data_IF_405088778873
#
_entry.id   IF_405088778873
#
_cell.length_a   1.000
_cell.length_b   1.000
_cell.length_c   1.000
_cell.angle_alpha   90.00
_cell.angle_beta   90.00
_cell.angle_gamma   90.00
#
_symmetry.space_group_name_H-M   'P 1'
#
loop_
_entity.id
_entity.type
_entity.pdbx_description
1 polymer ?
#
# COMPACT_ATOMS: atom_id res chain seq x y z
N UNK A 1 2.84 18.51 20.06
CA UNK A 1 2.11 18.10 18.89
C UNK A 1 0.96 17.78 18.66
N UNK A 2 0.19 18.21 17.20
CA UNK A 2 -1.03 17.58 17.73
C UNK A 2 -1.52 16.35 17.46
N UNK A 3 -2.51 16.30 18.31
CA UNK A 3 -3.35 14.97 18.43
C UNK A 3 -3.72 14.50 17.17
N UNK A 4 -4.00 15.29 16.46
CA UNK A 4 -4.82 14.66 15.62
C UNK A 4 -4.12 13.82 14.41
N UNK A 5 -2.58 14.28 14.48
CA UNK A 5 -1.59 13.39 13.16
C UNK A 5 -1.29 11.67 14.27
N UNK A 6 -1.06 11.84 15.59
CA UNK A 6 -1.13 10.23 16.35
C UNK A 6 -2.25 9.58 15.52
N UNK A 7 -2.94 10.42 15.96
CA UNK A 7 -4.32 9.36 15.22
C UNK A 7 -4.67 8.72 14.00
N UNK A 8 -4.20 9.59 13.10
CA UNK A 8 -4.31 9.49 11.75
C UNK A 8 -3.08 8.65 11.43
N UNK A 9 -2.10 8.12 11.89
CA UNK A 9 -0.78 7.42 12.23
C UNK A 9 -1.47 5.85 12.73
N UNK A 10 -1.98 6.06 13.77
CA UNK A 10 -2.38 4.73 14.74
C UNK A 10 -3.82 4.52 13.70
N UNK A 11 -4.63 5.18 12.99
CA UNK A 11 -5.33 4.56 12.52
C UNK A 11 -5.04 3.97 11.22
N UNK A 12 -3.87 4.46 10.20
CA UNK A 12 -3.60 3.63 8.97
C UNK A 12 -2.71 2.48 9.35
N UNK A 13 -1.57 2.45 10.66
CA UNK A 13 -1.13 1.17 11.38
C UNK A 13 -2.62 0.12 11.07
N UNK A 14 -3.15 0.39 11.84
CA UNK A 14 -4.39 -0.34 12.12
C UNK A 14 -5.42 -0.56 10.67
N UNK A 15 -5.59 0.19 10.01
CA UNK A 15 -5.79 -0.30 8.44
C UNK A 15 -4.88 -1.36 7.88
N UNK A 16 -3.80 -0.98 7.65
CA UNK A 16 -2.67 -2.08 7.08
C UNK A 16 -2.68 -3.27 8.09
N UNK A 17 -2.63 -3.39 9.26
CA UNK A 17 -2.95 -4.69 9.79
C UNK A 17 -3.81 -5.71 9.34
N UNK A 18 -5.15 -4.71 9.36
CA UNK A 18 -6.32 -5.64 8.76
C UNK A 18 -5.85 -5.91 7.12
N UNK A 19 -5.28 -5.11 6.33
CA UNK A 19 -5.53 -5.40 5.15
C UNK A 19 -4.34 -6.44 5.05
N UNK A 20 -3.52 -6.57 5.49
CA UNK A 20 -1.84 -7.66 5.61
C UNK A 20 -2.70 -9.07 5.90
N UNK A 21 -3.66 -8.69 7.23
CA UNK A 21 -4.39 -10.53 7.35
C UNK A 21 -5.23 -10.85 6.81
N UNK A 22 -6.53 -9.65 6.38
CA UNK A 22 -7.30 -10.42 5.19
C UNK A 22 -6.64 -10.80 3.87
N UNK A 23 -5.54 -10.67 3.28
CA UNK A 23 -4.95 -10.60 2.19
C UNK A 23 -5.09 -9.86 1.18
N UNK A 24 -5.31 -8.58 1.27
CA UNK A 24 -5.73 -7.45 0.50
C UNK A 24 -4.32 -6.88 -0.10
N UNK A 25 -3.34 -6.57 0.99
CA UNK A 25 -2.01 -6.70 0.17
C UNK A 25 -1.72 -7.77 -0.77
N UNK A 26 -2.30 -9.33 -0.53
CA UNK A 26 -1.42 -10.11 -1.62
C UNK A 26 -2.53 -10.65 -2.90
N UNK A 27 -3.66 -9.82 -2.67
CA UNK A 27 -4.04 -9.26 -3.93
C UNK A 27 -3.64 -8.22 -4.59
N UNK A 28 -2.66 -7.40 -4.24
CA UNK A 28 -2.12 -5.96 -4.68
C UNK A 28 -3.05 -4.96 -5.21
N UNK A 29 -4.20 -5.31 -4.43
CA UNK A 29 -4.80 -3.67 -4.66
C UNK A 29 -4.04 -2.58 -3.85
N UNK A 30 -3.52 -2.81 -2.58
CA UNK A 30 -2.90 -1.52 -1.38
C UNK A 30 -1.57 -2.25 -2.01
N UNK A 31 -0.45 -1.38 -1.39
CA UNK A 31 1.18 -1.66 -1.37
C UNK A 31 1.47 -2.51 -0.43
N UNK A 32 2.39 -3.58 -0.35
CA UNK A 32 2.39 -4.42 0.54
C UNK A 32 3.27 -3.89 1.65
N UNK A 33 2.64 -4.21 2.97
CA UNK A 33 3.24 -3.64 3.92
C UNK A 33 4.07 -4.42 4.46
N UNK A 34 5.26 -4.32 4.42
CA UNK A 34 6.53 -5.07 5.45
C UNK A 34 6.44 -5.30 7.19
N UNK A 35 5.93 -4.06 7.64
CA UNK A 35 5.79 -3.40 8.99
C UNK A 35 5.92 -2.56 9.39
N UNK A 36 5.99 -2.45 10.56
CA UNK A 36 6.50 -0.85 11.22
C UNK A 36 7.36 -1.09 11.72
N UNK A 37 8.39 -0.16 11.63
CA UNK A 37 9.85 0.57 12.37
C UNK A 37 9.72 1.84 12.93
N UNK A 38 10.53 1.60 13.89
CA UNK A 38 11.12 2.85 14.48
C UNK A 38 12.38 3.44 13.23
N UNK A 39 11.95 4.48 13.15
CA UNK A 39 13.13 5.59 12.59
C UNK A 39 14.54 6.34 13.81
N UNK A 40 15.79 5.58 13.30
CA UNK A 40 16.81 6.43 14.12
C UNK A 40 17.06 7.82 13.08
N UNK A 41 17.81 8.59 14.40
CA UNK A 41 17.95 9.78 13.88
C UNK A 41 18.76 9.82 12.00
N UNK A 42 19.61 8.86 12.08
CA UNK A 42 20.60 9.06 11.14
C UNK A 42 19.19 8.43 9.87
N UNK A 43 18.38 7.95 9.92
CA UNK A 43 17.50 7.58 8.73
C UNK A 43 16.73 8.75 8.81
N UNK A 44 15.93 9.51 9.77
CA UNK A 44 15.55 10.82 9.52
C UNK A 44 16.53 11.98 8.89
N UNK A 45 17.75 12.26 9.31
CA UNK A 45 18.39 12.69 8.61
C UNK A 45 18.41 12.70 7.07
N UNK A 46 18.57 11.10 6.94
CA UNK A 46 18.30 10.69 5.53
C UNK A 46 17.56 11.20 4.53
N UNK A 47 16.33 10.72 5.05
CA UNK A 47 14.90 11.28 4.35
C UNK A 47 14.65 12.58 4.27
N UNK A 48 15.28 13.15 5.41
CA UNK A 48 14.79 15.18 4.87
C UNK A 48 15.93 15.55 4.15
N UNK A 49 17.09 14.91 3.55
CA UNK A 49 17.67 15.18 2.46
C UNK A 49 17.14 15.13 0.78
N UNK A 50 15.82 13.98 1.09
CA UNK A 50 15.27 13.64 0.07
C UNK A 50 14.08 15.04 -0.87
N UNK A 51 14.91 15.42 -2.03
CA UNK A 51 14.09 16.79 -2.61
C UNK A 51 12.54 16.45 -2.79
N UNK A 52 11.88 15.75 -2.38
CA UNK A 52 10.40 15.46 -2.60
C UNK A 52 9.52 15.56 -1.18
N UNK A 53 10.04 15.82 -0.04
CA UNK A 53 9.49 16.06 1.07
C UNK A 53 9.04 17.90 0.97
N UNK A 54 7.69 17.83 1.51
CA UNK A 54 7.15 18.85 1.77
C UNK A 54 7.31 19.85 3.08
N UNK A 55 8.04 21.06 3.13
CA UNK A 55 7.95 21.62 4.55
C UNK A 55 7.55 21.74 5.42
N UNK A 56 6.21 21.32 5.54
CA UNK A 56 5.59 20.63 6.61
C UNK A 56 6.09 19.18 7.10
N UNK A 57 6.11 18.68 6.30
CA UNK A 57 6.63 16.72 6.21
C UNK A 57 8.17 17.39 7.06
N UNK A 58 9.10 18.39 6.67
CA UNK A 58 10.24 18.80 7.07
C UNK A 58 10.44 19.44 8.51
N UNK A 59 9.43 20.24 8.76
CA UNK A 59 9.54 20.75 9.87
C UNK A 59 9.04 19.50 10.89
N UNK A 60 7.88 18.38 10.65
CA UNK A 60 7.62 17.79 11.45
C UNK A 60 8.31 16.63 11.66
N UNK A 61 9.22 16.01 10.61
CA UNK A 61 10.44 15.25 11.22
C UNK A 61 12.09 15.95 11.82
N UNK A 62 12.02 17.06 12.03
CA UNK A 62 12.86 17.59 12.97
C UNK A 62 12.79 17.87 13.89
N UNK A 63 11.24 17.86 14.57
CA UNK A 63 11.07 17.81 16.10
C UNK A 63 10.66 17.19 17.14
N UNK A 64 10.93 15.64 16.35
CA UNK A 64 10.63 14.46 17.38
C UNK A 64 11.94 13.57 17.50
N UNK A 65 12.16 13.09 19.17
CA UNK A 65 13.01 11.91 18.99
C UNK A 65 13.01 10.66 18.59
N UNK A 66 12.21 10.34 18.43
CA UNK A 66 11.64 9.13 17.40
C UNK A 66 10.85 8.89 16.89
N UNK A 67 10.65 7.98 15.27
CA UNK A 67 9.73 8.33 14.66
C UNK A 67 9.12 6.58 14.13
N UNK A 68 7.95 6.32 14.83
CA UNK A 68 7.40 5.07 14.18
C UNK A 68 6.91 5.58 12.51
N UNK A 69 6.93 4.14 11.89
CA UNK A 69 6.99 4.38 10.35
C UNK A 69 6.65 2.80 9.95
N UNK A 70 5.28 3.03 8.51
CA UNK A 70 5.20 1.91 7.77
C UNK A 70 5.94 1.74 6.83
N UNK A 71 6.93 0.53 6.78
CA UNK A 71 7.66 0.39 5.52
C UNK A 71 6.70 -0.57 4.31
N UNK A 72 6.32 0.18 3.44
CA UNK A 72 5.37 -0.23 2.51
C UNK A 72 6.19 -0.12 0.93
N UNK A 73 5.82 -1.04 0.60
CA UNK A 73 5.88 -0.95 -1.02
C UNK A 73 6.37 0.22 -1.82
N UNK A 74 7.48 0.18 -2.51
CA UNK A 74 8.05 1.24 -3.05
C UNK A 74 7.36 1.07 -5.10
N UNK A 75 6.65 2.34 -5.35
CA UNK A 75 5.64 1.94 -6.70
C UNK A 75 6.44 3.55 -7.62
N UNK A 76 7.06 2.85 -8.19
CA UNK A 76 7.92 3.76 -9.14
C UNK A 76 7.36 4.57 -10.26
N UNK A 77 6.33 3.86 -10.83
CA UNK A 77 5.65 3.53 -12.00
C UNK A 77 4.32 3.85 -11.71
N UNK A 78 4.15 4.14 -10.58
CA UNK A 78 2.43 4.62 -10.45
C UNK A 78 2.23 5.82 -10.99
N UNK A 79 0.82 5.96 -12.03
CA UNK A 79 0.17 7.05 -12.23
C UNK A 79 -0.83 7.36 -11.54
N UNK A 80 -1.42 8.12 -10.33
CA UNK A 80 -2.60 8.82 -10.24
C UNK A 80 -3.44 8.56 -11.29
N UNK A 81 -4.60 8.96 -10.95
CA UNK A 81 -5.99 9.06 -11.88
C UNK A 81 -6.28 10.58 -11.72
N UNK A 82 -6.15 10.95 -13.29
CA UNK A 82 -6.71 12.47 -13.47
C UNK A 82 -8.07 12.73 -14.31
N UNK A 83 -8.42 13.41 -14.42
CA UNK A 83 -9.43 13.58 -15.42
C UNK A 83 -9.03 13.24 -16.81
N UNK A 84 -7.89 13.50 -17.13
CA UNK A 84 -7.19 12.96 -18.85
C UNK A 84 -7.13 11.65 -18.86
N UNK A 85 -6.61 10.91 -17.83
CA UNK A 85 -6.04 9.62 -18.03
C UNK A 85 -7.21 8.48 -17.32
N UNK A 86 -8.63 9.30 -17.01
CA UNK A 86 -9.15 8.19 -15.99
C UNK A 86 -10.15 7.95 -17.35
N UNK A 87 -10.20 6.37 -17.19
CA UNK A 87 -11.23 5.35 -18.25
C UNK A 87 -12.28 4.58 -17.50
N UNK A 88 -13.37 4.58 -18.16
CA UNK A 88 -14.26 3.63 -17.77
C UNK A 88 -13.95 1.99 -17.00
N UNK A 89 -12.55 1.48 -17.64
CA UNK A 89 -12.17 0.26 -17.83
C UNK A 89 -11.37 0.55 -16.18
N UNK A 90 -10.56 1.77 -16.15
CA UNK A 90 -9.55 1.77 -15.15
C UNK A 90 -10.68 2.20 -13.66
N UNK A 91 -12.28 3.29 -14.08
CA UNK A 91 -12.77 3.29 -12.82
C UNK A 91 -13.38 1.79 -12.55
N UNK A 92 -13.50 1.23 -13.67
CA UNK A 92 -14.54 -0.30 -13.05
C UNK A 92 -13.23 -1.07 -11.98
N UNK A 93 -11.94 -1.16 -12.49
CA UNK A 93 -10.85 -1.93 -11.50
C UNK A 93 -10.60 -1.23 -10.31
N UNK A 94 -11.03 0.32 -10.35
CA UNK A 94 -10.51 0.85 -9.32
C UNK A 94 -11.52 0.81 -8.16
N UNK A 95 -12.88 0.44 -8.77
CA UNK A 95 -13.94 0.00 -7.74
C UNK A 95 -13.76 -0.73 -7.27
N UNK A 96 -13.73 -2.24 -8.54
CA UNK A 96 -13.57 -3.68 -8.01
C UNK A 96 -11.75 -4.04 -6.55
N UNK A 97 -10.68 -3.08 -6.80
CA UNK A 97 -9.80 -2.73 -5.82
C UNK A 97 -10.06 -2.42 -4.66
N UNK A 98 -11.17 -1.31 -4.64
CA UNK A 98 -11.83 -0.93 -3.04
C UNK A 98 -13.02 -1.75 -2.92
N UNK A 99 -13.40 -2.46 -3.64
CA UNK A 99 -14.28 -3.93 -3.04
C UNK A 99 -13.24 -4.84 -2.38
N UNK A 100 -12.31 -4.76 -2.77
CA UNK A 100 -11.32 -6.03 -2.19
C UNK A 100 -10.67 -5.43 -0.53
N UNK A 101 -10.68 -3.93 -0.74
CA UNK A 101 -10.12 -3.28 0.41
C UNK A 101 -11.65 -3.41 1.83
N UNK A 102 -12.58 -3.05 0.91
CA UNK A 102 -14.05 -3.40 2.07
C UNK A 102 -14.22 -4.71 2.78
N UNK A 103 -13.71 -5.58 1.22
CA UNK A 103 -14.13 -6.97 1.95
C UNK A 103 -12.97 -7.59 2.99
N UNK A 104 -11.94 -6.82 3.41
CA UNK A 104 -10.93 -6.96 4.22
C UNK A 104 -11.53 -6.09 5.73
N UNK A 105 -12.10 -5.37 5.50
CA UNK A 105 -13.20 -4.64 6.73
C UNK A 105 -12.68 -3.51 7.22
N UNK A 106 -11.90 -2.76 6.15
CA UNK A 106 -11.43 -1.47 6.01
C UNK A 106 -12.50 -0.61 5.28
N UNK A 107 -12.59 0.46 5.78
CA UNK A 107 -13.66 1.64 4.87
C UNK A 107 -12.66 2.10 4.47
N UNK A 108 -11.68 3.02 3.47
CA UNK A 108 -10.89 3.55 3.03
C UNK A 108 -11.18 5.21 4.09
N UNK A 109 -11.92 5.78 3.57
CA UNK A 109 -12.23 7.20 4.55
C UNK A 109 -11.78 8.06 3.99
N UNK A 110 -11.24 8.12 2.26
CA UNK A 110 -10.96 9.32 1.52
C UNK A 110 -10.27 8.51 0.16
N UNK A 111 -11.74 8.65 -0.42
CA UNK A 111 -11.85 8.18 -2.11
C UNK A 111 -11.93 9.47 -2.28
N UNK A 112 -10.48 9.49 -3.66
CA UNK A 112 -9.94 10.22 -4.67
C UNK A 112 -9.19 10.34 -5.35
N UNK A 113 -8.91 10.61 -6.78
CA UNK A 113 -8.10 10.45 -7.45
C UNK A 113 -6.50 10.22 -7.56
N UNK A 114 -6.18 10.96 -6.67
CA UNK A 114 -5.10 10.99 -5.75
C UNK A 114 -4.41 10.02 -4.30
N UNK A 115 -4.96 9.58 -4.26
CA UNK A 115 -5.12 7.88 -3.11
C UNK A 115 -5.25 6.58 -4.01
N UNK A 116 -5.62 6.85 -5.36
CA UNK A 116 -5.38 5.81 -6.38
C UNK A 116 -4.21 5.54 -7.10
N UNK A 117 -3.25 4.40 -7.29
CA UNK A 117 -2.53 4.55 -8.41
C UNK A 117 -2.92 3.40 -9.54
N UNK A 118 -2.74 3.75 -10.51
CA UNK A 118 -2.91 2.24 -11.72
C UNK A 118 -1.60 2.54 -12.21
N UNK A 119 -0.80 1.05 -12.43
CA UNK A 119 0.04 0.87 -13.10
C UNK A 119 0.41 -0.30 -14.19
N UNK A 120 0.77 0.02 -15.49
CA UNK A 120 0.66 -0.86 -16.34
C UNK A 120 1.88 -1.81 -16.59
N UNK A 121 1.89 -3.32 -16.40
CA UNK A 121 3.24 -4.12 -16.25
C UNK A 121 3.31 -4.87 -17.44
N UNK A 122 4.89 -5.32 -18.06
CA UNK A 122 4.86 -6.33 -18.99
C UNK A 122 5.00 -7.56 -18.20
N UNK A 123 4.23 -8.29 -18.64
CA UNK A 123 3.99 -9.75 -17.94
C UNK A 123 4.90 -11.08 -18.77
N UNK A 124 5.38 -11.44 -18.25
CA UNK A 124 6.16 -12.54 -19.05
C UNK A 124 5.68 -13.52 -20.05
N UNK A 125 6.47 -13.32 -21.08
CA UNK A 125 5.45 -14.39 -22.20
C UNK A 125 4.84 -15.71 -21.87
N UNK A 126 3.73 -15.79 -22.24
CA UNK A 126 3.09 -17.31 -21.83
C UNK A 126 3.94 -18.10 -22.48
N UNK A 127 4.89 -18.93 -21.98
CA UNK A 127 5.63 -19.96 -22.14
C UNK A 127 4.12 -21.22 -22.73
N UNK A 128 3.99 -21.33 -24.08
CA UNK A 128 2.89 -22.44 -25.09
C UNK A 128 3.89 -23.31 -24.86
N UNK A 129 3.85 -24.51 -23.98
CA UNK A 129 4.65 -25.71 -23.98
C UNK A 129 3.50 -26.42 -24.76
N UNK A 130 3.37 -27.25 -26.08
CA UNK A 130 2.57 -28.20 -26.44
C UNK A 130 2.31 -29.11 -25.88
N UNK A 131 3.18 -29.59 -25.14
CA UNK A 131 3.24 -30.74 -24.16
C UNK A 131 2.29 -30.65 -22.68
N UNK A 132 2.26 -29.04 -22.53
CA UNK A 132 1.59 -29.23 -21.10
C UNK A 132 0.22 -29.34 -21.32
N UNK A 133 -0.40 -30.69 -21.18
CA UNK A 133 -2.14 -30.29 -20.57
C UNK A 133 -2.35 -28.94 -19.63
N UNK A 134 -3.99 -28.46 -19.85
CA UNK A 134 -4.35 -27.19 -19.02
C UNK A 134 -4.66 -27.92 -17.83
N UNK A 135 -4.81 -27.37 -17.01
CA UNK A 135 -5.66 -27.65 -15.82
C UNK A 135 -7.24 -28.41 -15.96
N UNK A 136 -8.03 -29.04 -15.50
CA UNK A 136 -9.19 -29.09 -16.50
C UNK A 136 -10.06 -27.94 -15.74
N UNK A 137 -11.13 -27.08 -16.91
CA UNK A 137 -11.80 -26.04 -16.54
C UNK A 137 -10.78 -24.95 -17.15
N UNK A 138 -9.53 -24.83 -17.38
CA UNK A 138 -8.78 -24.21 -17.84
C UNK A 138 -9.17 -23.70 -18.91
N UNK A 139 -9.41 -22.62 -19.41
CA UNK A 139 -9.28 -22.49 -21.75
C UNK A 139 -7.74 -21.39 -21.54
N UNK A 140 -7.33 -21.37 -22.63
CA UNK A 140 -6.44 -20.13 -23.03
C UNK A 140 -7.21 -18.71 -23.05
N UNK A 141 -8.20 -18.92 -23.63
CA UNK A 141 -9.41 -17.93 -23.39
C UNK A 141 -9.10 -17.18 -22.05
N UNK A 142 -9.46 -17.94 -20.51
CA UNK A 142 -9.34 -17.84 -20.08
C UNK A 142 -7.66 -17.07 -18.85
N UNK A 143 -7.10 -17.77 -19.23
CA UNK A 143 -5.52 -17.51 -19.09
C UNK A 143 -5.25 -16.41 -20.17
N UNK A 144 -5.70 -16.15 -21.18
CA UNK A 144 -5.86 -14.65 -21.99
C UNK A 144 -5.79 -13.23 -21.07
N UNK A 145 -7.24 -13.58 -20.62
CA UNK A 145 -8.18 -12.63 -19.99
C UNK A 145 -7.82 -12.07 -18.97
N UNK A 146 -7.25 -12.96 -18.00
CA UNK A 146 -6.87 -13.25 -16.57
C UNK A 146 -4.94 -12.61 -16.84
N UNK A 147 -4.47 -12.62 -17.69
CA UNK A 147 -3.04 -12.01 -18.29
C UNK A 147 -4.01 -10.53 -18.73
N UNK A 148 -4.81 -10.19 -19.52
CA UNK A 148 -4.97 -9.12 -19.99
C UNK A 148 -5.46 -7.98 -18.43
N UNK A 149 -6.19 -8.57 -17.51
CA UNK A 149 -6.77 -8.40 -16.39
C UNK A 149 -5.50 -7.80 -15.36
N UNK A 150 -4.35 -8.65 -15.01
CA UNK A 150 -3.12 -8.00 -14.93
C UNK A 150 -2.25 -7.50 -15.17
N UNK A 151 -2.50 -6.86 -16.82
CA UNK A 151 -1.35 -5.82 -17.15
C UNK A 151 -1.25 -5.07 -16.02
N UNK A 152 -2.95 -4.57 -15.98
CA UNK A 152 -3.18 -3.27 -14.98
C UNK A 152 -2.88 -3.43 -13.69
N UNK A 153 -2.30 -3.29 -12.94
CA UNK A 153 -2.73 -2.87 -11.48
C UNK A 153 -3.33 -1.66 -10.76
N UNK A 154 -4.31 -2.01 -10.45
CA UNK A 154 -4.70 -1.02 -9.37
C UNK A 154 -3.98 -0.68 -8.01
N UNK A 155 -3.84 0.27 -6.95
CA UNK A 155 -3.47 0.47 -5.92
C UNK A 155 -3.89 1.63 -5.40
N UNK A 156 -4.96 1.20 -3.96
CA UNK A 156 -5.68 2.15 -2.99
C UNK A 156 -4.04 2.17 -2.25
N UNK A 157 -4.18 3.87 -1.88
CA UNK A 157 -3.09 4.05 -0.78
C UNK A 157 -3.64 5.58 0.27
N UNK A 158 -3.24 5.45 1.33
CA UNK A 158 -3.20 6.45 2.23
C UNK A 158 -4.58 6.45 3.39
N UNK A 159 -4.42 5.42 4.21
CA UNK A 159 -5.57 4.92 5.01
C UNK A 159 -5.77 5.48 6.11
N UNK A 160 -4.80 7.21 6.41
CA UNK A 160 -4.80 7.54 7.83
C UNK A 160 -6.49 8.20 8.48
N UNK A 161 -7.13 8.58 7.31
CA UNK A 161 -8.57 8.34 6.93
C UNK A 161 -9.77 6.98 7.57
N UNK A 162 -8.80 5.69 7.21
CA UNK A 162 -9.77 4.73 7.05
C UNK A 162 -10.41 4.61 9.10
N UNK A 163 -11.78 3.45 8.62
CA UNK A 163 -11.67 3.15 9.58
C UNK A 163 -11.99 1.34 9.67
N UNK A 164 -11.77 0.94 10.36
CA UNK A 164 -11.91 -0.20 10.65
C UNK A 164 -12.71 -0.87 11.91
N UNK A 165 -13.59 -2.20 12.34
CA UNK A 165 -14.13 -2.37 13.10
C UNK A 165 -13.19 -3.01 14.29
N UNK A 166 -13.61 -2.22 15.59
CA UNK A 166 -13.05 -1.59 16.98
C UNK A 166 -12.54 -3.63 16.84
N UNK A 167 -10.59 -3.42 17.24
CA UNK A 167 -10.53 -4.39 17.68
C UNK A 167 -11.18 -5.51 18.49
N UNK A 168 -11.86 -6.26 18.30
CA UNK A 168 -12.00 -7.73 19.73
C UNK A 168 -10.91 -8.38 19.46
N UNK A 169 -10.74 -8.09 20.48
CA UNK A 169 -9.24 -8.32 21.53
C UNK A 169 -8.19 -9.63 21.31
N UNK A 170 -8.58 -10.03 20.12
CA UNK A 170 -7.84 -11.18 19.27
C UNK A 170 -7.33 -10.57 18.07
N UNK A 171 -7.62 -9.82 17.86
CA UNK A 171 -6.15 -9.02 16.42
C UNK A 171 -5.46 -8.30 17.07
N UNK A 172 -3.99 -9.29 17.09
CA UNK A 172 -2.93 -8.40 17.71
C UNK A 172 -2.68 -7.34 16.99
N UNK A 173 -2.14 -6.42 17.98
CA UNK A 173 -1.72 -5.11 17.22
C UNK A 173 -0.40 -5.11 17.22
N UNK A 174 -0.10 -6.54 17.81
CA UNK A 174 1.96 -7.31 16.83
C UNK A 174 1.93 -7.66 15.66
N UNK A 175 0.70 -7.94 15.17
CA UNK A 175 0.55 -8.34 13.66
C UNK A 175 1.22 -7.80 12.57
N UNK A 176 1.41 -6.57 12.50
CA UNK A 176 2.86 -5.61 11.99
C UNK A 176 4.37 -6.12 12.41
N UNK A 177 4.40 -6.61 13.40
CA UNK A 177 6.18 -6.98 13.58
C UNK A 177 6.87 -7.00 12.17
N UNK A 178 7.82 -6.27 11.82
CA UNK A 178 8.67 -6.31 10.73
C UNK A 178 8.69 -7.89 10.77
N UNK A 179 8.96 -8.20 9.21
CA UNK A 179 8.98 -9.69 9.31
C UNK A 179 10.33 -9.95 8.50
N UNK A 180 11.64 -8.96 8.17
CA UNK A 180 12.37 -8.94 8.14
C UNK A 180 13.22 -7.96 8.32
N UNK A 181 14.57 -7.67 9.04
CA UNK A 181 15.50 -6.37 9.26
C UNK A 181 16.08 -5.82 7.86
N UNK A 182 15.64 -4.00 7.93
CA UNK A 182 15.85 -3.55 7.06
C UNK A 182 17.31 -3.57 6.44
N UNK A 183 17.58 -4.58 5.12
CA UNK A 183 18.62 -4.06 4.68
C UNK A 183 19.04 -2.74 3.90
N UNK A 184 20.60 -2.88 3.71
CA UNK A 184 20.80 -0.96 3.24
C UNK A 184 20.38 -0.49 1.71
N UNK A 185 19.86 -1.49 0.98
CA UNK A 185 19.08 -1.43 -0.70
C UNK A 185 17.93 -0.54 -0.75
N UNK A 186 16.93 -0.59 0.36
CA UNK A 186 15.43 -0.10 0.56
C UNK A 186 15.32 1.43 0.03
N UNK A 187 14.98 1.66 -1.00
CA UNK A 187 15.01 3.16 -1.57
C UNK A 187 13.27 3.71 -1.22
N UNK A 188 13.43 4.39 -0.52
CA UNK A 188 12.64 4.93 0.80
C UNK A 188 11.20 4.69 0.55
N UNK A 189 10.53 4.26 1.36
CA UNK A 189 8.77 4.37 1.59
C UNK A 189 8.26 5.48 1.58
N UNK A 190 7.02 5.49 1.66
CA UNK A 190 6.03 6.52 1.96
C UNK A 190 6.32 6.69 3.46
N UNK A 191 6.95 7.77 3.99
CA UNK A 191 6.90 7.90 5.77
C UNK A 191 5.57 8.14 6.04
N UNK A 192 5.20 7.77 7.01
CA UNK A 192 4.32 8.21 7.85
C UNK A 192 4.78 7.82 9.00
N UNK A 193 5.04 9.32 9.66
CA UNK A 193 6.08 9.23 10.86
C UNK A 193 5.07 9.69 12.14
N UNK A 194 5.62 8.94 13.28
CA UNK A 194 5.28 9.12 14.65
C UNK A 194 6.44 9.07 15.94
N UNK A 195 6.11 9.95 17.11
CA UNK A 195 6.83 9.98 18.26
C UNK A 195 6.55 8.47 19.31
N UNK A 196 7.46 7.83 19.20
CA UNK A 196 7.32 7.00 20.43
C UNK A 196 8.50 7.63 21.44
N UNK A 197 7.36 6.99 22.74
CA UNK A 197 8.10 7.97 24.18
C UNK A 197 7.81 6.28 24.70
#
# INVERSE_FOLDING_TARGET
>A
MDSSFRRLYDNEVSAYAYLLHHGACAKEVVPICFGRVTLTTSQVAQILTMCSLSDAMRTTLRRADAYGALLLEHISDGQHFTIENITNDLTSRALQALYEVHTSFVCHGALGCRNVLFLERELPPVIVDPSRTLAPGMSWTAIRNERERRKIRIVWLNFANASCPATTSNFPRNGLAMRRPLRHRWHCCTVISHHEV
#
